data_IF_835893467383
#
_entry.id   IF_835893467383
#
_cell.length_a   1.000
_cell.length_b   1.000
_cell.length_c   1.000
_cell.angle_alpha   90.00
_cell.angle_beta   90.00
_cell.angle_gamma   90.00
#
_symmetry.space_group_name_H-M   'P 1'
#
loop_
_entity.id
_entity.type
_entity.pdbx_description
1 polymer ?
#
# COMPACT_ATOMS: atom_id res chain seq x y z
N UNK A 1 -9.24 2.45 8.53
CA UNK A 1 -8.16 2.73 7.61
C UNK A 1 -7.52 4.13 7.47
N UNK A 2 -6.29 4.49 7.42
CA UNK A 2 -5.50 5.99 7.52
C UNK A 2 -6.18 6.96 6.76
N UNK A 3 -5.73 8.17 7.39
CA UNK A 3 -6.27 9.83 6.50
C UNK A 3 -5.15 9.69 5.76
N UNK A 4 -5.65 11.17 4.90
CA UNK A 4 -4.80 11.62 3.96
C UNK A 4 -3.19 11.84 4.76
N UNK A 5 -3.43 12.54 6.00
CA UNK A 5 -2.59 13.02 6.72
C UNK A 5 -3.03 13.36 8.36
N UNK A 6 -2.07 12.56 9.25
CA UNK A 6 -2.00 12.46 10.54
C UNK A 6 -1.13 13.31 11.01
N UNK A 7 -1.58 13.88 12.33
CA UNK A 7 -0.72 14.88 13.44
C UNK A 7 -0.52 13.71 14.00
N UNK A 8 1.06 13.29 14.47
CA UNK A 8 1.78 12.84 16.14
C UNK A 8 1.90 13.92 16.90
N UNK A 9 1.32 12.93 18.29
CA UNK A 9 1.28 13.30 19.48
C UNK A 9 2.33 13.55 19.88
N UNK A 10 3.03 14.62 20.95
CA UNK A 10 4.46 14.39 21.73
C UNK A 10 4.47 13.97 22.86
N UNK A 11 3.28 14.46 23.42
CA UNK A 11 2.88 14.67 24.92
C UNK A 11 2.03 12.95 24.91
N UNK A 12 3.00 12.44 26.29
CA UNK A 12 2.34 11.33 27.04
C UNK A 12 0.65 10.97 27.07
N UNK A 13 0.09 11.75 27.32
CA UNK A 13 -1.17 11.31 27.85
C UNK A 13 -2.38 11.79 26.59
N UNK A 14 -2.23 11.48 25.27
CA UNK A 14 -3.24 11.83 24.13
C UNK A 14 -2.80 10.59 23.47
N UNK A 15 -3.59 10.37 22.71
CA UNK A 15 -3.71 9.60 21.34
C UNK A 15 -2.37 9.44 20.64
N UNK A 16 -1.58 8.83 20.12
CA UNK A 16 -0.10 9.00 19.34
C UNK A 16 -0.91 9.96 18.15
N UNK A 17 -1.95 9.60 17.34
CA UNK A 17 -2.43 9.93 16.07
C UNK A 17 -3.65 10.84 16.39
N UNK A 18 -3.24 12.16 15.61
CA UNK A 18 -4.35 12.86 15.68
C UNK A 18 -4.79 12.97 14.23
N UNK A 19 -5.91 13.62 13.69
CA UNK A 19 -6.50 13.77 12.36
C UNK A 19 -7.38 14.87 12.65
N UNK A 20 -6.51 15.93 11.53
CA UNK A 20 -7.74 17.12 10.86
C UNK A 20 -9.12 16.75 10.49
N UNK A 21 -10.36 17.06 10.59
CA UNK A 21 -11.29 17.07 9.92
C UNK A 21 -11.26 16.97 8.31
N UNK A 22 -10.31 18.23 7.35
CA UNK A 22 -10.22 18.14 6.52
C UNK A 22 -9.26 17.56 5.82
N UNK A 23 -8.75 16.86 6.72
CA UNK A 23 -7.71 15.40 6.52
C UNK A 23 -8.56 14.09 6.53
N UNK A 24 -9.18 13.79 7.34
CA UNK A 24 -9.92 12.74 7.62
C UNK A 24 -10.32 11.55 6.18
N UNK A 25 -10.02 12.49 5.43
CA UNK A 25 -10.45 11.57 3.57
C UNK A 25 -9.40 10.34 3.31
N UNK A 26 -10.19 9.23 3.01
CA UNK A 26 -8.84 8.12 2.13
C UNK A 26 -9.18 7.73 0.91
N UNK A 27 -8.02 8.39 0.26
CA UNK A 27 -8.74 7.81 -1.33
C UNK A 27 -7.67 6.37 -1.28
N UNK A 28 -7.57 5.57 -1.02
CA UNK A 28 -7.41 4.57 -1.51
C UNK A 28 -5.68 4.05 -1.28
N UNK A 29 -4.98 5.06 -1.20
CA UNK A 29 -3.63 4.90 -1.23
C UNK A 29 -2.87 3.90 -0.90
N UNK A 30 -1.93 3.86 -1.61
CA UNK A 30 -0.81 1.74 -1.47
C UNK A 30 0.16 1.86 -0.49
N UNK A 31 0.72 3.07 0.41
CA UNK A 31 2.05 3.32 0.75
C UNK A 31 1.87 2.48 1.38
N UNK A 32 1.32 2.29 2.72
CA UNK A 32 1.53 1.20 3.38
C UNK A 32 1.32 0.34 3.42
N UNK A 33 0.27 -0.80 2.51
CA UNK A 33 -0.11 -1.76 2.21
C UNK A 33 1.29 -2.34 0.73
N UNK A 34 2.34 -1.39 -0.11
CA UNK A 34 3.08 -1.64 -0.21
C UNK A 34 4.49 -1.74 0.82
N UNK A 35 4.19 -0.96 2.20
CA UNK A 35 5.50 -1.23 3.07
C UNK A 35 5.73 -2.61 3.73
N UNK A 36 4.40 -2.97 3.83
CA UNK A 36 3.88 -4.15 4.81
C UNK A 36 4.30 -5.65 3.68
N UNK A 37 4.34 -5.57 2.70
CA UNK A 37 4.68 -6.34 0.85
C UNK A 37 6.46 -6.73 1.86
N UNK A 38 6.74 -5.43 1.36
CA UNK A 38 8.43 -5.37 1.53
C UNK A 38 8.61 -6.21 2.74
N UNK A 39 8.24 -5.59 3.78
CA UNK A 39 8.40 -5.95 5.54
C UNK A 39 8.08 -7.54 5.44
N UNK A 40 7.20 -7.82 4.90
CA UNK A 40 6.86 -9.04 5.58
C UNK A 40 7.35 -9.99 4.35
N UNK A 41 8.20 -9.80 2.94
CA UNK A 41 9.09 -10.26 1.75
C UNK A 41 10.49 -10.16 2.78
N UNK A 42 11.08 -9.44 2.98
CA UNK A 42 12.25 -9.47 3.72
C UNK A 42 12.54 -9.84 5.15
N UNK A 43 11.69 -10.14 6.19
CA UNK A 43 11.15 -10.98 7.15
C UNK A 43 10.58 -12.14 7.38
N UNK A 44 9.99 -12.43 6.86
CA UNK A 44 9.01 -13.20 6.74
C UNK A 44 7.59 -13.42 7.95
N UNK A 45 7.73 -12.29 8.80
CA UNK A 45 7.12 -12.00 9.96
C UNK A 45 5.64 -11.88 9.42
N UNK A 46 4.89 -12.86 10.04
CA UNK A 46 3.59 -13.47 9.61
C UNK A 46 2.50 -11.77 10.07
N UNK A 47 3.20 -11.04 11.25
CA UNK A 47 2.32 -9.72 11.57
C UNK A 47 1.75 -9.03 10.42
N UNK A 48 2.86 -8.96 9.82
CA UNK A 48 2.62 -8.26 8.44
C UNK A 48 1.28 -8.07 7.27
N UNK A 49 1.23 -9.58 7.25
CA UNK A 49 0.03 -10.37 6.49
C UNK A 49 -0.98 -10.17 7.21
N UNK A 50 -0.92 -10.63 8.75
CA UNK A 50 -2.34 -10.09 9.49
C UNK A 50 -3.11 -8.73 9.88
N UNK A 51 -1.63 -7.90 9.54
CA UNK A 51 -2.17 -6.36 9.08
C UNK A 51 -3.18 -5.75 7.82
N UNK A 52 -1.89 -6.54 6.88
CA UNK A 52 -2.86 -6.52 5.51
C UNK A 52 -4.17 -6.46 5.46
N UNK A 53 -4.63 -8.01 6.31
CA UNK A 53 -5.90 -8.44 6.39
C UNK A 53 -6.97 -7.29 6.85
N UNK A 54 -6.14 -7.17 7.96
CA UNK A 54 -7.36 -5.66 8.90
C UNK A 54 -6.88 -4.41 8.36
N UNK A 55 -6.56 -3.83 6.89
CA UNK A 55 -6.62 -3.25 5.96
C UNK A 55 -7.54 -3.58 4.94
N UNK A 56 -7.16 -4.77 4.39
CA UNK A 56 -7.95 -4.94 3.16
C UNK A 56 -9.34 -5.17 3.32
N UNK A 57 -9.98 -5.93 4.74
CA UNK A 57 -11.40 -6.25 5.40
C UNK A 57 -11.27 -4.49 5.29
N UNK A 58 -10.85 -3.35 5.81
CA UNK A 58 -11.49 -2.30 6.30
C UNK A 58 -12.04 -1.85 4.43
N UNK A 59 -11.23 -1.91 3.09
CA UNK A 59 -11.30 -1.21 2.18
C UNK A 59 -12.86 -1.96 1.83
N UNK A 60 -13.08 -3.72 1.86
CA UNK A 60 -14.22 -4.37 1.92
C UNK A 60 -15.40 -3.65 2.51
N UNK A 61 -15.15 -3.28 3.59
CA UNK A 61 -16.27 -2.94 4.46
C UNK A 61 -16.72 -1.47 4.16
N UNK A 62 -15.63 -0.38 4.04
CA UNK A 62 -15.96 1.11 3.82
C UNK A 62 -16.18 1.71 2.81
N UNK A 63 -15.09 0.93 1.30
CA UNK A 63 -15.14 1.57 -0.02
C UNK A 63 -15.99 0.60 -0.53
N UNK A 64 -16.01 -0.65 -1.02
CA UNK A 64 -16.58 -1.30 -1.98
C UNK A 64 -18.01 -0.53 -2.05
N UNK A 65 -18.23 -1.02 -3.43
CA UNK A 65 -19.72 -0.70 -4.01
C UNK A 65 -20.61 -1.69 -4.61
N UNK A 66 -21.46 -2.17 -4.78
CA UNK A 66 -22.87 -2.76 -4.65
C UNK A 66 -22.59 -3.30 -6.24
N UNK A 67 -22.59 -2.15 -6.90
CA UNK A 67 -22.66 -1.92 -8.82
C UNK A 67 -21.10 -2.20 -9.00
N UNK A 68 -20.21 -2.46 -8.32
CA UNK A 68 -18.93 -2.91 -8.88
C UNK A 68 -17.66 -1.45 -8.71
N UNK A 69 -16.70 -1.56 -8.43
CA UNK A 69 -15.42 -0.85 -8.19
C UNK A 69 -15.63 -0.72 -6.45
N UNK A 70 -14.46 0.34 -6.55
CA UNK A 70 -14.35 0.93 -5.14
C UNK A 70 -14.35 2.47 -4.81
N UNK A 71 -14.81 3.11 -3.88
CA UNK A 71 -14.96 4.65 -3.48
C UNK A 71 -13.79 5.25 -2.66
N UNK A 72 -13.06 6.11 -3.22
CA UNK A 72 -12.85 7.22 -1.93
C UNK A 72 -13.56 7.14 -0.87
N UNK A 73 -13.02 7.27 0.76
CA UNK A 73 -14.36 7.59 1.74
C UNK A 73 -13.87 9.14 2.54
N UNK A 74 -15.01 10.04 2.74
CA UNK A 74 -14.45 11.13 3.11
C UNK A 74 -14.12 11.41 4.71
N UNK A 75 -14.66 10.52 5.52
CA UNK A 75 -14.13 10.41 6.81
C UNK A 75 -13.76 9.09 7.25
N UNK A 76 -12.68 8.76 8.15
CA UNK A 76 -12.16 7.57 8.27
C UNK A 76 -12.81 7.38 9.87
N UNK A 77 -12.70 8.42 10.56
CA UNK A 77 -12.61 8.38 11.82
C UNK A 77 -14.41 8.29 12.62
N UNK A 78 -15.21 8.73 11.39
CA UNK A 78 -17.11 8.09 11.67
C UNK A 78 -16.98 6.39 12.08
N UNK A 79 -18.12 6.16 12.24
CA UNK A 79 -18.57 5.03 12.43
C UNK A 79 -19.32 4.20 11.32
N UNK A 80 -19.56 5.46 10.47
CA UNK A 80 -20.17 4.79 9.12
C UNK A 80 -19.13 5.77 7.91
N UNK A 81 -18.31 5.18 6.95
CA UNK A 81 -17.47 5.99 5.81
C UNK A 81 -18.75 6.41 5.18
N UNK A 82 -18.59 8.02 5.00
CA UNK A 82 -19.02 8.21 3.88
C UNK A 82 -17.97 8.34 2.47
N UNK A 83 -18.90 7.25 1.58
CA UNK A 83 -18.65 7.23 0.42
C UNK A 83 -18.73 8.12 -0.54
N UNK A 84 -17.58 8.55 -1.16
CA UNK A 84 -17.46 9.25 -2.38
C UNK A 84 -17.09 10.69 -2.52
N UNK A 85 -16.32 10.86 -1.94
CA UNK A 85 -15.45 11.83 -1.10
C UNK A 85 -14.65 12.53 -2.34
N UNK A 86 -14.56 11.49 -3.54
CA UNK A 86 -14.44 11.95 -5.15
C UNK A 86 -15.14 10.57 -5.91
N UNK A 87 -15.24 11.69 -7.12
CA UNK A 87 -16.71 10.88 -7.41
C UNK A 87 -16.12 9.72 -8.36
N UNK A 88 -14.93 9.70 -8.37
CA UNK A 88 -13.53 8.55 -9.57
C UNK A 88 -13.12 7.75 -7.83
N UNK A 89 -12.35 6.44 -9.06
CA UNK A 89 -11.84 5.12 -8.20
C UNK A 89 -10.64 5.76 -8.93
N UNK A 90 -9.01 6.38 -7.95
CA UNK A 90 -7.89 6.54 -8.88
C UNK A 90 -6.99 5.09 -9.07
N UNK A 91 -6.30 5.47 -10.43
CA UNK A 91 -5.82 4.43 -11.05
C UNK A 91 -5.07 3.55 -10.24
N UNK A 92 -4.37 4.03 -8.93
CA UNK A 92 -3.21 3.62 -8.12
C UNK A 92 -4.06 2.54 -7.52
N UNK A 93 -5.51 2.97 -7.27
CA UNK A 93 -5.76 1.42 -6.74
C UNK A 93 -5.97 0.33 -6.86
N UNK A 94 -5.91 -0.14 -8.67
CA UNK A 94 -5.74 -1.12 -9.50
C UNK A 94 -4.12 -1.33 -9.34
N UNK A 95 -3.71 -0.65 -9.51
CA UNK A 95 -2.14 -0.49 -10.27
C UNK A 95 -1.46 -0.85 -8.57
N UNK A 96 -1.50 -0.42 -7.95
CA UNK A 96 -0.48 -0.19 -6.59
C UNK A 96 -1.22 -1.03 -5.37
N UNK A 97 -2.32 -0.29 -4.83
CA UNK A 97 -3.27 -1.39 -3.85
C UNK A 97 -3.40 -2.60 -3.98
N UNK A 98 -4.17 -2.64 -5.05
CA UNK A 98 -4.98 -4.49 -4.83
C UNK A 98 -3.24 -5.72 -5.53
N UNK A 99 -2.88 -4.81 -6.43
CA UNK A 99 -1.09 -5.37 -6.46
C UNK A 99 -0.35 -5.80 -5.28
N UNK A 100 0.37 -4.93 -4.58
CA UNK A 100 0.56 -5.20 -3.04
C UNK A 100 -0.26 -6.15 -2.57
N UNK A 101 -1.26 -5.76 -2.15
CA UNK A 101 -2.15 -7.08 -1.92
C UNK A 101 -1.74 -8.34 -2.19
N UNK A 102 -1.94 -8.49 -3.28
CA UNK A 102 -1.64 -9.69 -4.28
C UNK A 102 -0.33 -9.78 -3.45
N UNK A 103 0.84 -9.55 -4.29
CA UNK A 103 1.83 -9.71 -3.60
C UNK A 103 2.46 -9.86 -2.29
N UNK A 104 1.58 -9.42 -1.00
CA UNK A 104 1.32 -9.79 0.09
C UNK A 104 1.35 -10.72 0.88
N UNK A 105 0.17 -11.56 0.14
CA UNK A 105 -0.45 -12.78 0.11
C UNK A 105 0.25 -14.46 -0.87
N UNK A 106 1.01 -13.63 -1.82
CA UNK A 106 1.63 -14.67 -2.76
C UNK A 106 2.61 -15.57 -2.27
N UNK A 107 2.75 -16.13 -2.46
CA UNK A 107 4.65 -16.77 -2.91
C UNK A 107 5.94 -15.79 -3.02
N UNK A 108 6.61 -15.99 -2.39
CA UNK A 108 7.29 -14.98 -3.20
C UNK A 108 8.39 -14.77 -3.57
N UNK A 109 8.82 -15.96 -4.82
CA UNK A 109 9.17 -16.32 -6.12
C UNK A 109 7.80 -15.85 -6.91
N UNK A 110 6.86 -15.19 -6.58
CA UNK A 110 6.28 -13.93 -7.67
C UNK A 110 6.18 -12.94 -7.12
N UNK A 111 7.40 -12.47 -8.63
CA UNK A 111 8.03 -11.11 -8.58
C UNK A 111 8.81 -11.17 -7.75
N UNK A 112 10.44 -11.75 -7.59
CA UNK A 112 11.09 -11.88 -6.49
C UNK A 112 11.76 -10.58 -6.41
N UNK A 113 12.18 -9.86 -5.06
CA UNK A 113 12.78 -8.36 -4.96
C UNK A 113 14.33 -8.56 -5.51
N UNK A 114 14.75 -9.30 -5.64
CA UNK A 114 16.42 -9.75 -5.63
C UNK A 114 16.74 -9.48 -7.41
N UNK A 115 15.56 -10.00 -8.16
CA UNK A 115 15.10 -9.87 -9.54
C UNK A 115 14.14 -8.87 -10.36
N UNK A 116 13.76 -8.03 -9.51
CA UNK A 116 12.71 -6.75 -10.07
C UNK A 116 12.76 -5.82 -9.02
N UNK A 117 12.52 -4.32 -9.07
CA UNK A 117 12.66 -3.22 -8.84
C UNK A 117 11.47 -2.50 -9.16
N UNK A 118 10.61 -2.43 -8.46
CA UNK A 118 9.24 -1.16 -8.51
C UNK A 118 9.61 -0.28 -8.88
N UNK A 119 8.67 0.47 -9.56
CA UNK A 119 8.75 2.12 -10.11
C UNK A 119 7.75 2.25 -8.57
N UNK A 120 7.98 4.16 -8.61
CA UNK A 120 6.83 4.54 -7.88
C UNK A 120 5.19 4.06 -8.58
N UNK A 121 5.29 3.68 -9.08
CA UNK A 121 3.52 3.14 -9.45
C UNK A 121 3.53 1.73 -8.87
N UNK A 122 4.10 1.34 -8.47
CA UNK A 122 4.12 -0.47 -8.36
C UNK A 122 4.18 -0.90 -9.55
N UNK A 123 4.87 -0.71 -10.91
CA UNK A 123 5.55 -1.32 -11.99
C UNK A 123 6.99 -1.98 -11.85
N UNK A 124 6.66 -3.73 -12.19
CA UNK A 124 8.39 -3.79 -11.64
C UNK A 124 8.87 -3.91 -13.09
N UNK A 125 10.31 -3.82 -12.80
CA UNK A 125 11.29 -3.63 -13.93
C UNK A 125 12.26 -4.68 -13.34
N UNK A 126 12.71 -5.73 -14.61
CA UNK A 126 14.05 -6.08 -13.96
C UNK A 126 15.30 -5.79 -13.84
N UNK A 127 15.88 -6.01 -12.97
CA UNK A 127 16.79 -5.76 -12.42
C UNK A 127 18.39 -5.63 -13.20
N UNK A 128 18.74 -4.78 -13.85
CA UNK A 128 19.78 -5.21 -14.86
C UNK A 128 21.36 -5.34 -13.98
N UNK A 129 21.85 -6.56 -14.30
CA UNK A 129 22.88 -7.15 -13.41
C UNK A 129 24.23 -6.90 -14.87
N UNK A 130 24.70 -6.14 -14.23
CA UNK A 130 25.86 -5.79 -15.28
C UNK A 130 26.52 -7.41 -15.41
N UNK A 131 26.75 -7.92 -17.29
CA UNK A 131 27.38 -8.78 -17.34
C UNK A 131 28.55 -8.01 -17.33
N UNK A 132 29.63 -8.67 -16.10
CA UNK A 132 30.98 -8.53 -15.93
C UNK A 132 31.70 -9.14 -17.54
N UNK A 133 31.67 -8.32 -18.77
CA UNK A 133 32.53 -8.44 -19.86
C UNK A 133 33.62 -9.30 -19.66
N UNK A 134 34.22 -10.40 -19.81
CA UNK A 134 35.78 -10.56 -19.73
C UNK A 134 36.25 -10.32 -21.39
N UNK A 135 37.09 -9.67 -21.37
CA UNK A 135 37.97 -9.07 -22.49
C UNK A 135 39.19 -8.19 -22.63
N UNK A 136 40.02 -8.40 -22.18
CA UNK A 136 41.66 -8.53 -22.55
C UNK A 136 41.71 -7.19 -22.39
N UNK A 137 42.73 -6.97 -21.63
CA UNK A 137 43.84 -5.62 -21.48
C UNK A 137 44.88 -6.06 -22.98
N UNK A 138 44.72 -5.11 -24.08
CA UNK A 138 45.80 -4.68 -24.99
C UNK A 138 47.24 -4.49 -24.39
N UNK A 139 47.84 -5.02 -24.73
CA UNK A 139 49.30 -5.56 -23.76
C UNK A 139 50.07 -3.68 -23.97
#
# INVERSE_FOLDING_TARGET
MAPEIAYFNTATTADDIQVHPQDAFNILRPETVESLMIMYRVTKNETYRAWGKLIFDAFERNARLDSGGYSSVGNVDQTSATKFFRPTMDSFFMAETLKYFYLLFSDEETIPLYKYVFNTEAHPFPIQRDQQQPQARPN
#
